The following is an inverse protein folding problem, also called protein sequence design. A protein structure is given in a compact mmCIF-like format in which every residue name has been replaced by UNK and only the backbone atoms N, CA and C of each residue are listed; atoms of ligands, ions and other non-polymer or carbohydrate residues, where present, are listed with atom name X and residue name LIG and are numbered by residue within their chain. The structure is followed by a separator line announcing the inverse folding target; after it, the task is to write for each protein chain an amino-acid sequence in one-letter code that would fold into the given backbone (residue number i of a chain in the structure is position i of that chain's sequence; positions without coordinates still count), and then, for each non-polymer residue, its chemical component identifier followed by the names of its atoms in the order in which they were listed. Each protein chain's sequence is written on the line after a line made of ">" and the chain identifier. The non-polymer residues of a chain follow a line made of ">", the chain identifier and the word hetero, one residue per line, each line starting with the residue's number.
data_IF_588781775055
#
_entry.id   IF_588781775055
#
_cell.length_a   1.000
_cell.length_b   1.000
_cell.length_c   1.000
_cell.angle_alpha   90.00
_cell.angle_beta   90.00
_cell.angle_gamma   90.00
#
_symmetry.space_group_name_H-M   'P 1'
#
loop_
_entity.id
_entity.type
_entity.pdbx_description
1 polymer ?
#
# COMPACT_ATOMS: atom_id res chain seq x y z
N UNK A 1 -11.95 -13.43 -2.04
CA UNK A 1 -11.23 -12.07 -2.15
C UNK A 1 -12.73 -11.26 -2.18
N UNK A 2 -12.24 -10.17 -1.60
CA UNK A 2 -13.34 -8.77 -1.91
C UNK A 2 -12.81 -8.26 -3.29
N UNK A 3 -13.98 -7.92 -4.12
CA UNK A 3 -13.98 -7.65 -5.65
C UNK A 3 -13.70 -6.36 -5.53
N UNK A 4 -13.09 -5.26 -6.86
CA UNK A 4 -12.97 -3.97 -6.79
C UNK A 4 -14.77 -3.55 -6.49
N UNK A 5 -14.45 -2.44 -5.76
CA UNK A 5 -15.86 -1.62 -6.06
C UNK A 5 -15.95 -1.00 -7.51
N UNK A 6 -16.65 -0.66 -7.74
CA UNK A 6 -17.31 0.06 -9.15
C UNK A 6 -17.43 1.40 -9.66
N UNK A 7 -16.47 1.84 -8.78
CA UNK A 7 -15.84 3.14 -9.20
C UNK A 7 -13.99 3.02 -9.09
N UNK A 8 -13.58 1.53 -8.93
CA UNK A 8 -12.20 0.92 -9.06
C UNK A 8 -11.53 1.67 -8.26
N UNK A 9 -12.05 2.05 -7.41
CA UNK A 9 -11.39 3.14 -5.92
C UNK A 9 -10.92 1.41 -4.73
N UNK A 10 -10.41 1.10 -3.78
CA UNK A 10 -9.45 0.58 -2.89
C UNK A 10 -10.50 0.03 -2.18
N UNK A 11 -10.79 -1.67 -2.26
CA UNK A 11 -11.72 -1.85 -1.07
C UNK A 11 -11.37 -1.43 0.10
N UNK A 12 -12.99 -2.11 0.38
CA UNK A 12 -12.94 -1.72 2.20
C UNK A 12 -11.69 -2.59 3.12
N UNK A 13 -11.69 -3.33 3.10
CA UNK A 13 -10.65 -4.59 3.91
C UNK A 13 -9.19 -3.65 3.69
N UNK A 14 -9.14 -3.24 2.25
CA UNK A 14 -7.67 -2.68 2.11
C UNK A 14 -7.48 -0.82 3.01
N UNK A 15 -8.65 -0.48 2.92
CA UNK A 15 -8.81 0.77 3.93
C UNK A 15 -8.79 0.69 5.13
N UNK A 16 -9.27 0.02 5.64
CA UNK A 16 -9.02 -1.09 7.05
C UNK A 16 -7.72 -1.22 7.57
N UNK A 17 -7.60 -2.09 6.61
CA UNK A 17 -5.75 -2.51 6.78
C UNK A 17 -4.30 -1.35 7.01
N UNK A 18 -4.92 -0.50 6.42
CA UNK A 18 -4.17 0.78 6.04
C UNK A 18 -4.23 1.90 7.16
N UNK A 19 -5.61 1.90 7.84
CA UNK A 19 -5.87 2.67 9.07
C UNK A 19 -5.36 2.08 10.27
N UNK A 20 -5.44 0.56 10.44
CA UNK A 20 -4.41 0.24 11.54
C UNK A 20 -3.03 0.50 10.86
N UNK A 21 -2.16 0.50 9.40
CA UNK A 21 -1.08 0.40 10.00
C UNK A 21 -1.11 1.84 10.28
N UNK A 22 -1.78 2.56 10.06
CA UNK A 22 -1.35 4.29 10.81
C UNK A 22 -1.77 4.46 11.84
N UNK A 23 -2.20 3.77 12.27
CA UNK A 23 -2.49 3.56 14.05
C UNK A 23 -1.45 3.22 14.82
N UNK A 24 -0.88 2.35 13.98
CA UNK A 24 0.93 0.98 14.74
C UNK A 24 1.63 2.25 14.53
N UNK A 25 1.80 2.86 12.93
CA UNK A 25 3.05 3.99 13.28
C UNK A 25 2.72 5.20 13.49
N UNK A 26 1.62 5.55 14.10
CA UNK A 26 1.14 6.89 14.63
C UNK A 26 1.55 6.82 16.18
N UNK A 27 1.43 5.43 17.02
CA UNK A 27 1.78 5.12 18.12
C UNK A 27 3.48 5.50 18.39
N UNK A 28 3.72 5.25 17.41
CA UNK A 28 5.61 6.21 17.67
C UNK A 28 6.31 7.05 18.60
N UNK A 29 5.43 7.93 18.47
CA UNK A 29 5.52 9.37 18.95
C UNK A 29 5.30 9.57 20.78
N UNK A 30 4.90 8.59 21.27
CA UNK A 30 5.30 8.75 22.42
C UNK A 30 6.25 7.58 22.76
N UNK A 31 7.11 7.35 22.21
CA UNK A 31 8.21 6.30 22.32
C UNK A 31 9.87 6.42 22.33
N UNK A 32 10.49 6.39 23.91
CA UNK A 32 11.67 7.17 23.95
C UNK A 32 12.86 6.94 23.40
N UNK A 33 12.67 5.31 22.62
CA UNK A 33 13.97 4.41 21.94
C UNK A 33 14.03 5.48 20.76
N UNK A 34 15.66 5.82 20.45
CA UNK A 34 15.81 6.68 18.94
C UNK A 34 15.37 6.17 17.53
N UNK A 35 14.96 6.86 16.33
CA UNK A 35 14.08 6.52 15.31
C UNK A 35 15.37 5.25 14.83
N UNK A 36 16.00 5.60 14.53
CA UNK A 36 17.16 4.63 14.02
C UNK A 36 17.30 3.16 14.38
N UNK A 37 16.74 3.51 16.15
CA UNK A 37 16.98 1.58 16.64
C UNK A 37 15.71 0.62 16.19
N UNK A 38 14.58 1.48 15.83
CA UNK A 38 13.53 0.78 15.27
C UNK A 38 13.06 0.97 14.02
N UNK A 39 13.90 1.68 12.72
CA UNK A 39 13.60 1.91 11.41
C UNK A 39 12.96 0.52 11.16
N UNK A 40 14.34 -0.46 11.36
CA UNK A 40 13.93 -1.76 11.12
C UNK A 40 13.16 -2.61 11.63
N UNK A 41 12.37 -2.45 12.84
CA UNK A 41 11.57 -2.99 13.09
C UNK A 41 10.44 -2.57 12.51
N UNK A 42 9.75 -1.30 12.23
CA UNK A 42 9.19 -0.69 11.50
C UNK A 42 8.97 -1.01 9.74
N UNK A 43 9.91 -1.18 9.58
CA UNK A 43 10.39 -1.52 7.52
C UNK A 43 9.61 -3.03 7.88
N UNK A 44 9.70 -3.91 8.76
CA UNK A 44 9.60 -5.18 8.52
C UNK A 44 7.94 -5.45 8.91
N UNK A 45 7.22 -4.20 9.80
CA UNK A 45 5.78 -3.99 10.18
C UNK A 45 5.32 -4.10 8.39
N UNK A 46 5.91 -2.98 7.84
CA UNK A 46 5.29 -1.90 6.71
C UNK A 46 5.17 -3.18 6.11
N UNK A 47 6.61 -4.13 5.71
CA UNK A 47 6.34 -5.23 4.91
C UNK A 47 5.54 -6.14 5.07
N UNK A 48 5.17 -6.32 6.14
CA UNK A 48 4.88 -7.76 6.78
C UNK A 48 2.92 -7.37 6.36
N UNK A 49 2.51 -5.89 5.99
CA UNK A 49 1.59 -5.46 5.71
C UNK A 49 0.95 -5.11 4.15
N UNK A 50 2.14 -4.07 3.95
CA UNK A 50 1.82 -3.98 2.34
C UNK A 50 2.31 -5.07 1.83
N UNK A 51 3.15 -5.29 1.64
CA UNK A 51 3.39 -6.93 0.18
C UNK A 51 2.08 -7.62 0.57
N UNK A 52 1.41 -8.69 1.38
CA UNK A 52 -0.13 -8.55 1.28
C UNK A 52 -1.12 -8.01 1.18
N UNK A 53 -0.91 -6.93 1.07
CA UNK A 53 -2.33 -6.04 0.91
C UNK A 53 -1.68 -5.95 -0.55
N UNK A 54 -1.01 -5.47 -1.41
CA UNK A 54 -1.15 -5.82 -2.68
C UNK A 54 -1.23 -6.49 -3.19
N UNK A 55 -0.57 -8.03 -2.76
CA UNK A 55 -1.43 -9.08 -2.97
C UNK A 55 -2.50 -9.49 -3.59
N UNK A 56 -3.48 -9.70 -2.26
CA UNK A 56 -4.34 -9.00 -2.58
C UNK A 56 -5.30 -8.23 -3.40
N UNK A 57 -4.70 -7.10 -3.62
CA UNK A 57 -4.93 -6.14 -4.91
C UNK A 57 -4.82 -6.46 -6.34
N UNK A 58 -3.52 -7.34 -6.27
CA UNK A 58 -3.67 -8.34 -7.43
C UNK A 58 -4.40 -9.37 -8.07
N UNK A 59 -5.01 -10.12 -6.82
CA UNK A 59 -5.71 -11.01 -6.83
C UNK A 59 -7.27 -10.18 -7.11
N UNK A 60 -7.90 -9.42 -6.68
CA UNK A 60 -8.83 -8.53 -6.52
C UNK A 60 -9.24 -8.36 -8.09
N UNK A 61 -8.01 -7.74 -9.09
CA UNK A 61 -7.72 -7.40 -10.27
C UNK A 61 -8.28 -8.05 -11.28
N UNK A 62 -8.03 -9.38 -10.98
CA UNK A 62 -7.68 -10.21 -11.84
C UNK A 62 -9.14 -10.96 -12.84
N UNK A 63 -10.17 -10.34 -12.05
CA UNK A 63 -11.21 -10.37 -12.91
C UNK A 63 -11.61 -8.99 -13.73
N UNK A 64 -10.87 -8.06 -13.60
CA UNK A 64 -11.21 -7.24 -14.35
C UNK A 64 -10.57 -7.03 -16.15
N UNK A 65 -11.28 -5.96 -16.39
CA UNK A 65 -10.66 -6.28 -17.71
C UNK A 65 -9.10 -4.94 -17.78
N UNK A 66 -8.43 -5.07 -18.69
CA UNK A 66 -7.19 -4.83 -18.52
C UNK A 66 -6.77 -3.39 -17.96
N UNK A 67 -7.67 -2.29 -19.11
CA UNK A 67 -8.27 -0.99 -18.55
C UNK A 67 -8.68 -0.55 -16.83
N UNK A 68 -9.42 -1.11 -16.59
CA UNK A 68 -10.18 -1.32 -15.22
C UNK A 68 -8.97 -2.19 -14.10
N UNK A 69 -8.04 -3.16 -14.64
CA UNK A 69 -7.30 -3.16 -13.81
C UNK A 69 -6.36 -2.65 -13.33
N UNK A 70 -5.59 -1.50 -14.63
CA UNK A 70 -4.87 -0.55 -13.98
C UNK A 70 -5.27 0.59 -13.38
N UNK A 71 -6.49 0.90 -13.37
CA UNK A 71 -7.14 2.29 -12.68
C UNK A 71 -7.19 1.38 -11.04
N UNK A 72 -8.08 0.50 -10.99
CA UNK A 72 -7.56 -0.22 -9.88
C UNK A 72 -6.87 -0.25 -9.02
N UNK A 73 -5.34 -0.99 -9.77
CA UNK A 73 -3.96 -1.18 -9.03
C UNK A 73 -3.89 0.38 -8.71
N UNK A 74 -3.92 1.05 -9.96
CA UNK A 74 -3.53 2.50 -9.41
C UNK A 74 -3.75 3.00 -8.20
N UNK A 75 -5.05 3.25 -8.11
CA UNK A 75 -5.66 3.70 -6.92
C UNK A 75 -5.58 3.22 -5.42
N UNK A 76 -5.37 1.93 -5.74
CA UNK A 76 -4.82 0.93 -4.59
C UNK A 76 -3.49 1.39 -3.99
N UNK A 77 -2.46 1.45 -5.06
CA UNK A 77 -1.17 1.79 -5.18
C UNK A 77 -0.88 3.05 -4.38
N UNK A 78 -1.70 3.73 -4.77
CA UNK A 78 -1.93 4.83 -4.15
C UNK A 78 -2.11 5.73 -3.10
N UNK A 79 -3.12 4.66 -2.85
CA UNK A 79 -4.10 5.19 -1.34
C UNK A 79 -2.48 4.03 -0.29
N UNK A 80 -1.91 3.25 -0.56
CA UNK A 80 -0.36 2.88 -0.26
C UNK A 80 0.57 3.66 0.02
N UNK A 81 0.78 4.35 -0.95
CA UNK A 81 1.69 5.25 -1.27
C UNK A 81 1.66 6.88 -0.51
N UNK A 82 0.32 7.26 -0.24
CA UNK A 82 -0.08 8.43 0.67
C UNK A 82 -0.07 8.27 1.81
N UNK A 83 -0.65 6.74 2.06
CA UNK A 83 -0.38 6.60 3.67
C UNK A 83 0.47 5.98 4.20
N UNK A 84 1.36 5.98 3.70
CA UNK A 84 3.04 6.07 3.88
C UNK A 84 3.72 7.38 4.11
N UNK A 85 3.74 7.98 2.56
CA UNK A 85 4.20 9.49 2.57
C UNK A 85 4.54 10.39 3.51
N UNK A 86 3.91 10.28 4.93
CA UNK A 86 3.69 10.95 6.13
C UNK A 86 5.17 10.50 6.86
N UNK A 87 5.42 9.16 7.07
CA UNK A 87 6.44 8.75 7.78
C UNK A 87 7.89 9.01 7.18
N UNK A 88 8.81 9.35 7.96
CA UNK A 88 10.10 9.74 7.77
C UNK A 88 10.96 8.71 7.07
N UNK A 89 10.80 7.48 7.59
CA UNK A 89 11.58 5.98 7.37
C UNK A 89 10.74 5.18 6.21
N UNK A 90 10.02 5.62 5.34
CA UNK A 90 9.55 4.87 4.24
C UNK A 90 10.26 5.07 3.11
N UNK A 91 10.70 5.38 2.81
CA UNK A 91 11.35 6.26 1.28
C UNK A 91 11.82 4.48 0.35
N UNK A 92 12.25 3.42 0.82
CA UNK A 92 12.18 2.50 0.14
C UNK A 92 10.79 1.80 -0.30
N UNK A 93 9.73 1.60 0.74
CA UNK A 93 8.77 1.36 0.33
C UNK A 93 7.80 1.98 -0.78
N UNK A 94 7.89 3.59 -0.80
CA UNK A 94 7.39 4.34 -1.49
C UNK A 94 7.95 4.22 -2.95
N UNK A 95 9.42 3.97 -3.32
CA UNK A 95 10.15 3.89 -4.06
C UNK A 95 9.39 2.43 -5.08
N UNK A 96 9.37 1.21 -4.22
CA UNK A 96 9.01 0.14 -4.46
C UNK A 96 7.26 0.51 -4.96
N UNK A 97 6.81 1.04 -4.08
CA UNK A 97 5.39 1.18 -4.75
C UNK A 97 5.37 1.85 -6.11
N UNK A 98 6.27 3.02 -6.22
CA UNK A 98 6.02 3.25 -6.99
C UNK A 98 6.28 3.20 -8.37
N UNK A 99 7.36 2.24 -8.29
CA UNK A 99 7.89 1.13 -9.46
C UNK A 99 6.58 0.03 -9.74
N UNK A 100 5.79 -0.43 -9.36
CA UNK A 100 4.58 -0.68 -9.64
C UNK A 100 3.75 0.05 -10.02
N UNK A 101 3.06 1.39 -9.85
CA UNK A 101 2.93 1.87 -10.42
C UNK A 101 2.94 2.43 -12.12
N UNK A 102 4.42 2.57 -12.36
CA UNK A 102 4.81 2.59 -13.54
C UNK A 102 4.45 1.05 -14.34
N UNK A 103 5.08 -0.22 -13.84
CA UNK A 103 4.71 -0.95 -14.66
C UNK A 103 3.27 -1.30 -15.14
N UNK A 104 2.49 -0.66 -14.08
CA UNK A 104 1.01 -0.98 -14.37
C UNK A 104 0.58 0.31 -15.77
N UNK A 105 1.14 1.37 -15.88
CA UNK A 105 1.28 2.27 -16.86
C UNK A 105 1.79 2.07 -18.41
N UNK A 106 2.89 1.14 -18.39
CA UNK A 106 3.51 0.31 -19.34
C UNK A 106 3.15 -0.70 -20.23
N UNK A 107 2.00 -1.61 -19.70
CA UNK A 107 1.30 -2.15 -20.18
C UNK A 107 -0.28 -2.14 -19.94
N UNK A 108 -0.39 -1.45 -21.16
CA UNK A 108 -1.62 -1.12 -21.86
C UNK A 108 -1.77 -2.51 -22.21
N UNK A 109 -2.51 -3.59 -22.52
CA UNK A 109 -2.53 -4.58 -23.41
C UNK A 109 -3.54 -4.06 -24.41
#
# INVERSE_FOLDING_TARGET
>A
IELPPPDLGPTESLKDTLNLLRAVLTSHDASVVPLDARQADYSRIISCIIDPALQMCVLSASHLNVPDMAAYMINCIHQMHTTLAVYEFTDTHLEMLSAQVFHQTRHPS
#
